data_IF_365024753741
#
_entry.id   IF_365024753741
#
_cell.length_a   1.000
_cell.length_b   1.000
_cell.length_c   1.000
_cell.angle_alpha   90.00
_cell.angle_beta   90.00
_cell.angle_gamma   90.00
#
_symmetry.space_group_name_H-M   'P 1'
#
loop_
_entity.id
_entity.type
_entity.pdbx_description
1 polymer ?
#
# COMPACT_ATOMS: atom_id res chain seq x y z
N UNK A 1 0.43 11.85 15.35
CA UNK A 1 -0.14 12.36 14.27
C UNK A 1 0.50 12.24 13.05
N UNK A 2 0.26 11.12 12.33
CA UNK A 2 1.60 10.86 10.55
C UNK A 2 0.94 11.39 9.41
N UNK A 3 1.69 11.44 8.81
CA UNK A 3 1.22 11.23 7.51
C UNK A 3 0.94 10.00 6.90
N UNK A 4 -0.28 9.50 7.09
CA UNK A 4 -1.05 8.24 6.85
C UNK A 4 -1.56 8.22 5.58
N UNK A 5 -1.62 7.49 4.50
CA UNK A 5 -2.49 6.83 3.50
C UNK A 5 -3.57 5.57 4.28
N UNK A 6 -4.97 5.71 4.26
CA UNK A 6 -5.69 4.75 4.44
C UNK A 6 -6.36 4.74 3.16
N UNK A 7 -6.85 3.45 3.05
CA UNK A 7 -6.95 2.65 2.08
C UNK A 7 -8.34 1.48 1.97
N UNK A 8 -9.56 0.96 0.96
CA UNK A 8 -10.35 0.07 1.40
C UNK A 8 -10.46 -0.54 0.18
N UNK A 9 -10.27 -1.85 -0.46
CA UNK A 9 -11.13 -2.51 -1.41
C UNK A 9 -12.20 -3.17 -1.53
N UNK A 10 -13.03 -3.12 -2.07
CA UNK A 10 -14.33 -4.15 -1.96
C UNK A 10 -14.12 -4.57 -3.77
N UNK A 11 -14.25 -6.00 -3.43
CA UNK A 11 -14.10 -6.57 -4.92
C UNK A 11 -15.31 -7.43 -5.02
N UNK A 12 -16.18 -7.37 -3.68
CA UNK A 12 -17.93 -7.99 -4.28
C UNK A 12 -17.44 -9.53 -4.07
N UNK A 13 -18.39 -10.23 -4.30
CA UNK A 13 -18.58 -11.88 -4.35
C UNK A 13 -18.50 -12.11 -6.00
N UNK A 14 -17.13 -12.24 -6.08
CA UNK A 14 -16.44 -13.14 -6.63
C UNK A 14 -15.46 -14.99 -6.48
N UNK A 15 -15.35 -15.32 -7.65
CA UNK A 15 -14.43 -16.80 -7.72
C UNK A 15 -12.87 -16.20 -6.85
N UNK A 16 -12.23 -17.04 -6.28
CA UNK A 16 -10.67 -16.70 -5.91
C UNK A 16 -10.06 -16.74 -6.84
N UNK A 17 -10.54 -17.43 -8.28
CA UNK A 17 -9.72 -17.47 -9.53
C UNK A 17 -9.70 -15.87 -9.99
N UNK A 18 -10.60 -15.13 -9.78
CA UNK A 18 -10.36 -13.62 -10.70
C UNK A 18 -9.86 -12.84 -9.49
N UNK A 19 -9.96 -13.06 -7.81
CA UNK A 19 -9.10 -12.41 -6.82
C UNK A 19 -7.42 -12.65 -7.31
N UNK A 20 -7.36 -13.78 -7.65
CA UNK A 20 -5.94 -13.53 -7.95
C UNK A 20 -5.91 -12.87 -8.83
N UNK A 21 -6.46 -13.19 -10.06
CA UNK A 21 -6.07 -12.33 -11.27
C UNK A 21 -6.01 -11.08 -10.97
N UNK A 22 -6.95 -10.48 -10.07
CA UNK A 22 -7.02 -8.34 -9.38
C UNK A 22 -5.91 -8.55 -8.86
N UNK A 23 -5.77 -8.87 -7.90
CA UNK A 23 -4.51 -8.83 -6.95
C UNK A 23 -2.70 -9.38 -7.56
N UNK A 24 -3.09 -10.05 -8.63
CA UNK A 24 -2.06 -10.36 -9.59
C UNK A 24 -1.62 -8.99 -10.18
N UNK A 25 -2.75 -8.49 -11.19
CA UNK A 25 -2.54 -7.45 -12.09
C UNK A 25 -2.11 -6.18 -10.86
N UNK A 26 -2.38 -6.31 -9.67
CA UNK A 26 -2.16 -5.07 -9.12
C UNK A 26 -0.95 -5.45 -8.32
N UNK A 27 0.06 -6.23 -8.24
CA UNK A 27 1.56 -6.81 -8.21
C UNK A 27 2.22 -6.34 -9.55
N UNK A 28 1.58 -7.20 -10.38
CA UNK A 28 2.20 -7.14 -11.79
C UNK A 28 2.64 -5.29 -12.09
N UNK A 29 1.79 -4.48 -11.41
CA UNK A 29 1.80 -3.06 -11.70
C UNK A 29 3.10 -2.43 -10.60
N UNK A 30 3.00 -3.01 -9.87
CA UNK A 30 3.58 -2.47 -8.39
C UNK A 30 5.00 -2.96 -9.06
N UNK A 31 5.42 -4.08 -9.68
CA UNK A 31 7.12 -4.86 -10.39
C UNK A 31 7.59 -3.27 -11.21
N UNK A 32 6.59 -2.65 -11.89
CA UNK A 32 7.09 -1.48 -12.83
C UNK A 32 7.45 -0.20 -11.83
N UNK A 33 7.38 -0.19 -10.74
CA UNK A 33 7.36 0.92 -9.61
C UNK A 33 8.65 0.84 -9.05
N UNK A 34 9.02 1.85 -8.84
CA UNK A 34 10.64 1.46 -8.20
C UNK A 34 10.69 0.81 -6.11
N UNK A 35 10.16 -0.09 -5.70
CA UNK A 35 9.54 -0.21 -4.67
C UNK A 35 11.02 -0.54 -4.23
N UNK A 36 10.99 -0.10 -2.79
CA UNK A 36 12.92 -0.53 -1.96
C UNK A 36 12.74 -2.00 -1.98
N UNK A 37 11.55 -2.83 -1.45
CA UNK A 37 11.37 -3.95 -1.71
C UNK A 37 9.76 -4.19 -2.32
N UNK A 38 9.49 -5.88 -2.88
CA UNK A 38 8.38 -6.41 -3.44
C UNK A 38 8.46 -7.66 -2.89
N UNK A 39 7.71 -8.43 -2.20
CA UNK A 39 7.47 -10.06 -2.85
C UNK A 39 7.80 -10.49 -3.62
N UNK A 40 8.11 -11.27 -4.32
CA UNK A 40 8.71 -12.16 -5.48
C UNK A 40 7.06 -12.56 -6.15
N UNK A 41 6.19 -12.88 -4.94
CA UNK A 41 5.11 -13.93 -5.29
C UNK A 41 3.67 -13.09 -4.80
N UNK A 42 2.69 -13.17 -5.24
CA UNK A 42 1.43 -12.68 -4.30
C UNK A 42 1.68 -14.25 -3.66
N UNK A 43 1.43 -13.80 -2.06
CA UNK A 43 0.41 -15.17 -0.98
C UNK A 43 -1.10 -15.17 -1.20
N UNK A 44 -1.61 -16.68 -1.22
CA UNK A 44 -2.58 -17.29 -0.96
C UNK A 44 -2.81 -18.04 0.90
N UNK A 45 -3.28 -17.50 1.55
CA UNK A 45 -3.63 -17.76 2.94
C UNK A 45 -5.43 -18.62 3.53
N UNK A 46 -5.16 -19.79 3.69
CA UNK A 46 -6.39 -20.12 4.14
C UNK A 46 -7.10 -20.62 5.43
N UNK A 47 -7.99 -20.48 5.99
CA UNK A 47 -8.50 -21.26 7.23
C UNK A 47 -7.02 -20.88 8.18
N UNK A 48 -6.80 -21.84 8.86
CA UNK A 48 -5.94 -21.39 10.51
C UNK A 48 -4.88 -20.47 9.59
N UNK A 49 -4.18 -20.20 8.38
CA UNK A 49 -2.78 -19.65 7.80
C UNK A 49 -3.34 -18.49 8.26
N UNK A 50 -4.57 -17.80 8.00
CA UNK A 50 -5.09 -16.47 7.82
C UNK A 50 -4.88 -16.01 9.60
N UNK A 51 -4.85 -16.96 10.89
CA UNK A 51 -4.71 -16.48 11.81
C UNK A 51 -3.48 -15.51 12.19
N UNK A 52 -3.00 -15.14 13.08
CA UNK A 52 -1.31 -14.31 12.66
C UNK A 52 -0.61 -15.44 14.18
N UNK A 53 0.33 -15.63 13.76
CA UNK A 53 1.03 -17.02 14.92
C UNK A 53 1.44 -16.03 16.06
N UNK A 54 1.73 -15.99 17.14
CA UNK A 54 2.26 -15.65 18.71
C UNK A 54 3.71 -16.97 18.72
N UNK A 55 3.72 -17.59 17.73
CA UNK A 55 4.64 -18.94 18.48
C UNK A 55 6.06 -17.93 18.09
N UNK A 56 7.08 -19.03 18.51
CA UNK A 56 8.23 -18.15 18.35
C UNK A 56 8.83 -18.35 17.04
N UNK A 57 8.58 -18.97 15.69
CA UNK A 57 8.52 -18.49 14.82
C UNK A 57 8.07 -17.32 14.23
N UNK A 58 9.28 -16.64 13.18
CA UNK A 58 8.61 -15.16 13.00
C UNK A 58 7.51 -16.07 12.03
N UNK A 59 6.55 -15.29 11.92
CA UNK A 59 5.82 -15.05 10.99
C UNK A 59 5.65 -13.98 9.78
N UNK A 60 6.02 -14.05 8.54
CA UNK A 60 6.43 -13.28 7.56
C UNK A 60 5.28 -12.33 7.39
N UNK A 61 3.81 -12.90 7.53
CA UNK A 61 2.39 -12.15 7.07
C UNK A 61 1.95 -11.91 8.38
N UNK A 62 2.60 -11.28 9.19
CA UNK A 62 1.66 -11.26 10.66
C UNK A 62 1.16 -9.59 10.72
N UNK A 63 1.71 -8.91 9.90
CA UNK A 63 1.15 -7.50 9.81
C UNK A 63 0.01 -7.78 8.70
N UNK A 64 0.40 -8.47 7.99
CA UNK A 64 -1.06 -8.28 6.67
C UNK A 64 -2.30 -8.88 7.48
N UNK A 65 -1.90 -10.31 8.16
CA UNK A 65 -2.93 -10.93 8.92
C UNK A 65 -3.75 -9.66 9.79
N UNK A 66 -3.01 -9.25 10.80
CA UNK A 66 -3.54 -7.83 12.09
C UNK A 66 -4.14 -7.17 11.17
N UNK A 67 -3.59 -6.67 10.13
CA UNK A 67 -4.75 -5.44 9.46
C UNK A 67 -6.10 -6.11 8.56
N UNK A 68 -6.16 -7.77 8.04
CA UNK A 68 -7.30 -8.19 8.18
C UNK A 68 -7.98 -8.50 8.54
N UNK A 69 -7.74 -8.57 10.31
CA UNK A 69 -8.93 -8.70 11.75
C UNK A 69 -10.00 -7.44 11.73
N UNK A 70 -11.02 -8.19 11.88
CA UNK A 70 -12.12 -6.84 12.15
C UNK A 70 -12.29 -6.74 13.68
N UNK A 71 -11.79 -5.60 14.20
CA UNK A 71 -11.34 -5.65 15.58
C UNK A 71 -12.70 -4.99 16.16
N UNK A 72 -13.07 -4.64 17.15
CA UNK A 72 -14.23 -4.59 17.97
C UNK A 72 -13.47 -3.15 18.80
N UNK A 73 -13.39 -1.92 17.86
CA UNK A 73 -12.44 -0.81 18.67
C UNK A 73 -12.87 -0.27 20.38
N UNK A 74 -14.12 -0.95 20.03
CA UNK A 74 -14.40 -0.63 22.21
C UNK A 74 -13.77 -1.50 23.13
N UNK A 75 -13.40 -2.87 22.63
CA UNK A 75 -13.11 -3.88 23.21
C UNK A 75 -11.65 -4.29 23.60
N UNK A 76 -11.14 -3.65 21.81
CA UNK A 76 -9.75 -4.55 21.29
C UNK A 76 -10.20 -6.15 21.42
N UNK A 77 -11.03 -6.37 20.71
CA UNK A 77 -11.33 -7.96 20.74
C UNK A 77 -11.64 -8.17 18.96
N UNK A 78 -10.42 -8.97 18.10
CA UNK A 78 -11.02 -10.10 17.44
C UNK A 78 -12.33 -10.38 17.20
N UNK A 79 -13.29 -9.54 16.64
CA UNK A 79 -14.47 -9.55 16.21
C UNK A 79 -14.43 -10.83 15.44
N UNK A 80 -13.77 -10.77 13.85
CA UNK A 80 -13.67 -11.76 12.98
C UNK A 80 -12.31 -11.73 12.12
N UNK A 81 -11.71 -13.22 12.26
CA UNK A 81 -11.12 -13.73 11.17
C UNK A 81 -11.24 -13.89 9.83
N UNK A 82 -9.92 -13.20 9.08
CA UNK A 82 -10.63 -13.54 7.28
C UNK A 82 -10.06 -15.24 7.82
N UNK A 83 -10.89 -15.73 6.58
CA UNK A 83 -10.91 -17.13 6.19
C UNK A 83 -10.01 -17.74 5.35
N UNK A 84 -9.57 -16.29 4.53
CA UNK A 84 -9.15 -16.05 3.21
C UNK A 84 -8.38 -15.42 2.97
N UNK A 85 -6.93 -15.41 2.62
CA UNK A 85 -6.37 -13.47 2.21
C UNK A 85 -6.02 -13.84 0.94
N UNK A 86 -5.31 -13.36 0.17
CA UNK A 86 -4.76 -13.17 -1.08
C UNK A 86 -3.95 -11.73 -1.44
N UNK A 87 -2.94 -11.73 -1.36
CA UNK A 87 -1.94 -10.80 -1.31
C UNK A 87 -0.73 -10.44 -1.30
N UNK A 88 -0.29 -8.89 -1.28
CA UNK A 88 1.64 -9.58 -1.14
C UNK A 88 1.85 -7.51 -0.39
N UNK A 89 3.08 -8.03 0.15
CA UNK A 89 3.32 -6.47 0.83
C UNK A 89 4.59 -5.68 0.04
N UNK A 90 4.65 -4.76 0.05
CA UNK A 90 6.05 -4.04 -0.78
C UNK A 90 6.43 -3.04 0.51
N UNK A 91 7.45 -2.47 0.15
CA UNK A 91 8.60 -1.23 0.77
C UNK A 91 8.50 -0.48 -0.22
N UNK A 92 7.90 0.95 0.26
CA UNK A 92 7.84 1.52 -0.97
C UNK A 92 9.36 2.08 -1.06
N UNK A 93 9.82 2.83 0.37
CA UNK A 93 10.81 3.29 0.32
C UNK A 93 11.31 3.16 1.96
N UNK A 94 12.61 3.17 2.35
CA UNK A 94 12.83 3.46 2.75
C UNK A 94 12.49 4.77 4.04
N UNK A 95 12.30 4.36 5.39
CA UNK A 95 11.48 4.95 6.65
C UNK A 95 9.76 5.25 6.43
N UNK A 96 9.13 4.59 5.18
CA UNK A 96 7.82 4.26 4.80
C UNK A 96 7.67 2.80 5.60
N UNK A 97 6.24 2.57 6.54
CA UNK A 97 6.07 1.83 6.85
C UNK A 97 5.60 0.33 5.88
N UNK A 98 5.32 -0.83 6.26
CA UNK A 98 4.94 -1.87 4.89
C UNK A 98 3.20 -1.26 4.31
N UNK A 99 3.57 -1.99 3.03
CA UNK A 99 2.45 -1.39 2.58
C UNK A 99 1.50 -2.61 2.30
N UNK A 100 0.71 -3.30 2.25
CA UNK A 100 -0.13 -4.22 2.17
C UNK A 100 -1.29 -4.17 1.27
N UNK A 101 -1.29 -5.31 -0.18
CA UNK A 101 -1.97 -5.16 -0.77
C UNK A 101 -2.77 -6.65 -0.83
N UNK A 102 -4.34 -6.63 -0.32
CA UNK A 102 -4.69 -7.96 -0.15
C UNK A 102 -6.12 -7.57 -0.66
N UNK A 103 -7.00 -8.99 -0.94
CA UNK A 103 -8.24 -8.93 -0.54
C UNK A 103 -8.53 -10.65 0.46
N UNK A 104 -9.58 -10.13 1.23
CA UNK A 104 -9.76 -10.79 1.98
C UNK A 104 -11.43 -11.56 2.24
N UNK A 105 -11.43 -12.81 2.78
CA UNK A 105 -12.90 -13.06 2.94
C UNK A 105 -13.20 -13.27 4.35
N UNK A 106 -14.47 -13.46 5.16
CA UNK A 106 -14.62 -14.30 6.84
C UNK A 106 -15.67 -15.25 6.27
N UNK A 107 -15.73 -15.88 7.20
CA UNK A 107 -16.93 -17.30 7.66
C UNK A 107 -18.55 -16.19 7.05
N UNK A 108 -18.71 -15.63 7.52
CA UNK A 108 -20.05 -15.19 7.16
C UNK A 108 -20.50 -13.88 5.92
N UNK A 109 -19.64 -13.74 5.42
CA UNK A 109 -19.41 -12.75 3.94
C UNK A 109 -18.98 -13.19 2.79
N UNK A 110 -19.23 -13.65 1.74
CA UNK A 110 -18.81 -13.77 0.37
C UNK A 110 -18.18 -13.15 -0.31
N UNK A 111 -18.25 -11.61 -0.01
CA UNK A 111 -17.73 -10.58 -0.15
C UNK A 111 -15.82 -10.52 -0.28
N UNK A 112 -15.15 -10.28 -1.28
CA UNK A 112 -13.60 -9.80 -1.17
C UNK A 112 -13.49 -8.58 -0.42
N UNK A 113 -13.37 -8.21 0.33
CA UNK A 113 -12.60 -7.20 1.08
C UNK A 113 -11.27 -6.88 1.71
N UNK A 114 -10.99 -5.55 1.64
CA UNK A 114 -9.84 -5.10 2.56
C UNK A 114 -9.61 -3.76 2.94
N UNK A 115 -9.20 -3.47 4.15
CA UNK A 115 -8.61 -2.13 4.30
C UNK A 115 -7.40 -2.43 5.31
N UNK A 116 -6.34 -1.30 5.17
CA UNK A 116 -5.49 -1.21 5.36
C UNK A 116 -4.98 0.24 5.35
N UNK A 117 -3.40 0.39 5.62
CA UNK A 117 -2.54 1.68 5.51
C UNK A 117 -1.66 1.48 6.20
N UNK A 118 -0.68 2.83 4.97
CA UNK A 118 0.63 3.15 5.05
C UNK A 118 0.87 4.43 5.78
N UNK A 119 1.93 4.06 6.78
CA UNK A 119 2.61 5.67 6.97
C UNK A 119 3.91 5.97 6.20
N UNK A 120 4.01 7.45 5.65
CA UNK A 120 5.24 7.56 4.83
C UNK A 120 6.02 8.55 5.42
N UNK A 121 5.02 9.34 6.80
CA UNK A 121 6.05 9.82 7.26
C UNK A 121 7.69 10.31 7.91
N UNK A 122 8.28 9.03 8.31
CA UNK A 122 9.55 8.54 8.27
C UNK A 122 10.23 8.90 7.06
N UNK A 123 9.58 8.58 6.19
CA UNK A 123 10.29 8.67 5.13
C UNK A 123 11.54 9.94 4.61
N UNK A 124 10.44 10.75 5.08
CA UNK A 124 11.52 12.38 5.13
C UNK A 124 12.45 12.56 6.07
N UNK A 125 12.84 11.74 7.10
CA UNK A 125 13.94 11.58 7.46
C UNK A 125 14.87 11.82 6.58
N UNK A 126 16.20 12.76 6.75
CA UNK A 126 17.30 12.92 6.15
C UNK A 126 18.48 11.62 5.84
N UNK A 127 18.38 10.83 6.79
CA UNK A 127 19.03 9.57 6.65
C UNK A 127 18.13 8.52 5.61
N UNK A 128 16.82 8.92 5.20
CA UNK A 128 16.47 8.11 4.46
C UNK A 128 16.23 8.93 3.22
N UNK A 129 16.57 9.76 2.94
CA UNK A 129 16.83 11.12 1.46
C UNK A 129 15.66 11.94 1.41
N UNK A 130 15.52 12.22 2.79
CA UNK A 130 14.59 13.91 3.18
C UNK A 130 13.19 13.64 2.32
N UNK A 131 12.62 15.24 1.86
CA UNK A 131 11.63 15.22 1.31
C UNK A 131 11.45 14.37 -0.10
N UNK A 132 12.88 14.53 -0.74
CA UNK A 132 12.30 13.96 -2.29
C UNK A 132 11.88 12.41 -1.91
N UNK A 133 12.73 11.26 -0.89
CA UNK A 133 12.43 10.33 -0.30
C UNK A 133 10.88 9.79 -0.26
N UNK A 134 9.92 11.03 0.93
CA UNK A 134 9.15 11.49 0.90
C UNK A 134 7.62 11.56 0.06
N UNK A 135 8.19 12.36 -0.75
CA UNK A 135 7.46 12.27 -2.24
C UNK A 135 6.85 10.62 -2.98
N UNK A 136 8.40 10.30 -3.53
CA UNK A 136 8.54 9.00 -3.86
C UNK A 136 7.59 8.08 -3.07
N UNK A 137 7.99 7.88 -2.08
CA UNK A 137 7.34 6.59 -1.11
C UNK A 137 5.31 6.76 -1.43
N UNK A 138 5.30 8.22 -1.14
CA UNK A 138 3.95 8.44 -1.70
C UNK A 138 3.29 8.32 -2.37
N UNK A 139 3.80 9.10 -3.47
CA UNK A 139 3.08 9.09 -4.86
C UNK A 139 3.39 7.25 -5.17
N UNK A 140 4.48 6.19 -5.30
CA UNK A 140 4.08 5.28 -5.40
C UNK A 140 2.90 4.20 -4.61
N UNK A 141 2.76 4.50 -4.05
CA UNK A 141 0.91 3.93 -2.84
C UNK A 141 -0.05 4.54 -4.33
N UNK A 142 0.00 6.23 -3.98
CA UNK A 142 -1.13 6.68 -4.67
C UNK A 142 -1.32 6.09 -6.41
N UNK A 143 -0.43 6.16 -7.00
CA UNK A 143 0.06 5.37 -8.39
C UNK A 143 -0.23 4.01 -8.01
N UNK A 144 -0.50 3.25 -7.14
CA UNK A 144 -0.87 1.25 -6.93
C UNK A 144 -1.89 1.71 -6.67
N UNK A 145 -2.44 2.66 -6.02
CA UNK A 145 -4.03 2.77 -5.97
C UNK A 145 -5.06 3.06 -6.73
N UNK A 146 -4.19 3.87 -8.10
CA UNK A 146 -4.92 4.61 -9.43
C UNK A 146 -5.05 2.92 -10.20
N UNK A 147 -4.19 2.25 -10.16
CA UNK A 147 -4.22 0.89 -10.62
C UNK A 147 -5.67 0.22 -10.23
N UNK A 148 -5.47 0.06 -8.98
CA UNK A 148 -6.87 -0.31 -8.17
C UNK A 148 -7.96 0.24 -8.62
N UNK A 149 -8.17 1.53 -8.68
CA UNK A 149 -9.41 2.67 -9.25
C UNK A 149 -9.93 1.79 -10.53
N UNK A 150 -8.58 2.03 -11.66
CA UNK A 150 -8.84 1.63 -12.82
C UNK A 150 -9.16 0.07 -13.06
N UNK A 151 -9.01 -0.81 -11.97
CA UNK A 151 -9.88 -2.38 -11.57
C UNK A 151 -11.06 -2.45 -11.31
N UNK A 152 -11.60 -1.01 -10.66
CA UNK A 152 -13.01 -1.39 -10.03
C UNK A 152 -12.75 -1.94 -8.75
N UNK A 153 -11.98 -1.81 -8.08
CA UNK A 153 -11.85 -2.48 -6.53
C UNK A 153 -11.67 -1.58 -5.72
N UNK A 154 -10.97 -0.37 -5.76
CA UNK A 154 -10.93 1.09 -4.96
C UNK A 154 -12.58 1.24 -4.45
N UNK A 155 -12.17 1.18 -3.06
CA UNK A 155 -13.98 1.74 -2.46
C UNK A 155 -13.52 2.92 -1.51
N UNK A 156 -12.32 3.29 -0.98
CA UNK A 156 -12.22 3.94 -0.46
C UNK A 156 -10.61 4.71 -0.30
N UNK A 157 -10.21 6.19 0.05
CA UNK A 157 -9.00 6.36 -0.09
C UNK A 157 -8.99 8.13 0.81
N UNK A 158 -8.49 7.70 2.25
CA UNK A 158 -8.40 8.77 3.21
C UNK A 158 -6.61 8.94 3.21
N UNK A 159 -6.10 10.22 2.77
CA UNK A 159 -4.93 10.47 2.66
C UNK A 159 -4.69 11.66 3.57
N UNK A 160 -4.09 11.44 4.59
CA UNK A 160 -3.75 12.39 5.59
C UNK A 160 -2.64 14.02 4.95
N UNK A 161 -2.30 13.71 3.96
CA UNK A 161 -1.72 14.67 3.33
C UNK A 161 -1.92 15.80 2.24
N UNK A 162 -3.97 15.20 1.96
CA UNK A 162 -4.53 15.69 1.29
C UNK A 162 -3.95 15.08 -0.32
N UNK A 163 -2.86 14.78 -0.79
CA UNK A 163 -2.57 14.44 -2.41
C UNK A 163 -3.36 13.87 -3.04
N UNK A 164 -4.08 12.89 -2.21
CA UNK A 164 -5.23 11.84 -3.27
C UNK A 164 -6.00 13.07 -4.01
N UNK A 165 -6.85 13.59 -3.01
CA UNK A 165 -8.28 14.41 -3.34
C UNK A 165 -7.55 15.39 -4.63
N UNK A 166 -6.19 16.35 -4.52
CA UNK A 166 -5.97 17.46 -5.43
C UNK A 166 -4.65 17.42 -6.44
N UNK A 167 -4.41 15.92 -6.39
CA UNK A 167 -2.90 15.58 -7.05
C UNK A 167 -2.05 16.55 -7.28
N UNK A 168 -1.98 17.99 -6.10
CA UNK A 168 -1.04 18.97 -6.16
C UNK A 168 -0.12 18.27 -5.10
N UNK A 169 1.37 18.11 -5.92
CA UNK A 169 2.34 17.77 -5.49
C UNK A 169 3.10 19.39 -4.51
N UNK A 170 2.79 20.13 -4.65
CA UNK A 170 3.06 21.42 -3.91
C UNK A 170 2.16 21.39 -2.21
N UNK A 171 1.35 20.32 -2.19
CA UNK A 171 0.51 19.71 -0.88
C UNK A 171 1.41 18.59 0.17
N UNK A 172 2.04 17.99 -0.82
CA UNK A 172 2.77 17.26 -0.17
C UNK A 172 4.10 17.82 0.49
N UNK A 173 4.86 19.26 0.08
CA UNK A 173 5.91 19.78 0.22
C UNK A 173 4.81 20.89 0.84
N UNK A 174 5.60 21.79 2.10
CA UNK A 174 4.90 22.80 2.64
C UNK A 174 5.66 24.07 2.08
N UNK A 175 6.58 24.11 0.43
CA UNK A 175 7.12 25.17 0.07
C UNK A 175 7.45 25.23 -1.56
N UNK A 176 7.43 26.52 -2.21
CA UNK A 176 8.33 26.65 -3.64
C UNK A 176 9.33 26.51 -3.85
N UNK A 177 9.85 27.59 -3.36
CA UNK A 177 11.48 27.36 -3.05
C UNK A 177 11.76 25.65 -3.20
N UNK A 178 11.84 25.16 -2.21
CA UNK A 178 11.98 23.68 -2.37
C UNK A 178 11.61 22.47 -3.64
N UNK A 179 10.83 22.82 -4.98
CA UNK A 179 9.87 22.46 -5.65
C UNK A 179 10.85 22.03 -6.72
N UNK A 180 12.10 23.01 -7.21
CA UNK A 180 12.78 22.67 -8.42
C UNK A 180 14.07 21.77 -7.85
N UNK A 181 14.10 22.24 -6.82
CA UNK A 181 15.32 21.31 -5.73
C UNK A 181 14.60 19.83 -5.56
N UNK A 182 13.65 19.76 -5.09
CA UNK A 182 13.31 18.26 -4.89
C UNK A 182 12.92 17.79 -6.42
N UNK A 183 12.28 18.30 -7.35
CA UNK A 183 12.40 17.77 -8.48
C UNK A 183 13.80 17.18 -9.02
N UNK A 184 15.12 18.16 -8.96
CA UNK A 184 16.33 17.90 -9.37
C UNK A 184 16.70 16.44 -8.61
N UNK A 185 16.30 16.20 -7.29
CA UNK A 185 16.56 15.84 -6.52
C UNK A 185 15.94 14.25 -6.98
N UNK A 186 14.57 14.03 -6.79
CA UNK A 186 13.96 12.86 -7.54
C UNK A 186 14.37 12.21 -8.66
N UNK A 187 14.48 13.14 -9.77
CA UNK A 187 15.35 13.64 -11.10
C UNK A 187 16.24 12.62 -10.83
N UNK A 188 17.33 12.70 -9.67
CA UNK A 188 18.39 12.22 -9.58
C UNK A 188 18.46 10.79 -8.91
N UNK A 189 17.45 10.37 -8.28
CA UNK A 189 16.99 9.19 -7.48
C UNK A 189 16.83 8.12 -8.86
N UNK A 190 15.42 8.70 -9.47
CA UNK A 190 14.90 7.62 -10.34
C UNK A 190 15.64 7.25 -11.51
N UNK A 191 17.04 8.68 -11.59
CA UNK A 191 17.98 8.40 -13.13
C UNK A 191 18.82 6.82 -12.55
N UNK A 192 18.91 6.70 -11.06
CA UNK A 192 19.40 5.15 -10.46
C UNK A 192 18.50 4.19 -10.48
N UNK A 193 17.11 4.60 -10.75
CA UNK A 193 16.08 3.19 -10.22
C UNK A 193 16.15 3.19 -11.92
N UNK A 194 14.80 1.69 -12.18
CA UNK A 194 14.66 1.88 -14.36
C UNK A 194 13.77 2.86 -14.38
N UNK A 195 13.95 2.96 -15.42
CA UNK A 195 12.94 4.18 -16.27
C UNK A 195 11.44 4.03 -16.38
N UNK A 196 10.94 3.15 -15.79
CA UNK A 196 9.51 3.06 -16.03
C UNK A 196 8.42 4.43 -15.07
N UNK A 197 9.09 5.37 -14.30
CA UNK A 197 8.33 6.14 -13.83
C UNK A 197 8.21 7.52 -14.43
N UNK A 198 9.49 8.25 -15.10
CA UNK A 198 9.79 9.04 -15.53
C UNK A 198 8.36 9.92 -16.72
N UNK A 199 7.26 9.13 -17.20
CA UNK A 199 6.15 9.51 -17.79
C UNK A 199 5.23 9.90 -16.84
N UNK A 200 5.15 9.33 -15.60
CA UNK A 200 4.15 9.48 -14.80
C UNK A 200 4.39 10.65 -13.83
N UNK A 201 5.69 11.51 -13.69
CA UNK A 201 5.47 12.56 -13.13
C UNK A 201 5.51 14.06 -14.32
N UNK A 202 5.43 13.57 -15.73
CA UNK A 202 5.78 14.95 -16.94
C UNK A 202 4.54 14.43 -17.45
N UNK A 203 3.65 14.74 -16.57
CA UNK A 203 1.88 15.54 -16.77
C UNK A 203 1.42 16.56 -15.78
#
# INVERSE_FOLDING_TARGET
>A
MGITIHYSFNAGERPVTEIRQLVGLLHRSAVDLPFEQLDDEIVELTGTECIPSTGSSPDPWYLMKIRAIKIDIYNYQAQEYPVHIVGFTALTRPGAEELDIFLCRYSNSFDWVAHSWCKTQYAQLPEHGGSANFVLAHTMIIALLDKALELGILEEVVDEAGYWQERNPHKLISSSENWNALITEIGNTLGQIPNALKDFLSD
#
